data_IF_349621055616
#
_entry.id   IF_349621055616
#
_cell.length_a   1.000
_cell.length_b   1.000
_cell.length_c   1.000
_cell.angle_alpha   90.00
_cell.angle_beta   90.00
_cell.angle_gamma   90.00
#
_symmetry.space_group_name_H-M   'P 1'
#
loop_
_entity.id
_entity.type
_entity.pdbx_description
1 polymer ?
#
# COMPACT_ATOMS: atom_id res chain seq x y z
N UNK A 1 17.87 0.11 23.70
CA UNK A 1 16.48 0.81 23.45
C UNK A 1 16.06 -0.71 22.80
N UNK A 2 14.00 -0.75 23.14
CA UNK A 2 13.93 -2.05 22.38
C UNK A 2 13.33 -1.18 21.42
N UNK A 3 13.51 -2.52 20.18
CA UNK A 3 13.64 -2.21 18.93
C UNK A 3 11.93 -2.55 18.93
N UNK A 4 11.21 -2.12 18.48
CA UNK A 4 9.90 -1.83 18.48
C UNK A 4 9.58 -2.64 17.04
N UNK A 5 9.60 -4.08 16.88
CA UNK A 5 9.14 -4.41 15.38
C UNK A 5 7.85 -4.38 15.40
N UNK A 6 7.81 -4.05 13.71
CA UNK A 6 6.52 -3.60 13.32
C UNK A 6 5.81 -5.10 12.31
N UNK A 7 4.96 -5.59 12.50
CA UNK A 7 4.22 -6.53 12.03
C UNK A 7 3.85 -6.26 11.20
N UNK A 8 3.90 -6.98 9.49
CA UNK A 8 3.03 -6.20 8.78
C UNK A 8 1.99 -7.63 8.01
N UNK A 9 1.08 -7.74 8.24
CA UNK A 9 0.16 -8.24 7.08
C UNK A 9 0.64 -8.27 5.55
N UNK A 10 1.00 -9.13 5.10
CA UNK A 10 1.47 -9.19 3.28
C UNK A 10 -0.31 -9.66 2.49
N UNK A 11 -0.77 -8.88 2.02
CA UNK A 11 -1.86 -9.44 1.11
C UNK A 11 -1.16 -9.81 -0.65
N UNK A 12 -1.66 -10.41 -0.72
CA UNK A 12 -1.76 -10.78 -2.68
C UNK A 12 -2.06 -9.49 -3.30
N UNK A 13 -1.71 -9.14 -4.41
CA UNK A 13 -2.21 -7.86 -5.36
C UNK A 13 -3.73 -8.30 -6.00
N UNK A 14 -4.29 -9.64 -5.58
CA UNK A 14 -5.42 -9.94 -6.40
C UNK A 14 -6.21 -9.76 -5.13
N UNK A 15 -6.13 -9.27 -3.88
CA UNK A 15 -6.99 -8.91 -2.87
C UNK A 15 -6.63 -7.83 -2.84
N UNK A 16 -7.49 -6.58 -2.66
CA UNK A 16 -8.00 -5.06 -2.55
C UNK A 16 -8.47 -4.52 -1.26
N UNK A 17 -7.53 -3.37 -0.73
CA UNK A 17 -7.78 -2.94 0.56
C UNK A 17 -9.29 -2.93 0.77
N UNK A 18 -10.03 -3.29 2.04
CA UNK A 18 -11.08 -3.13 2.38
C UNK A 18 -11.69 -2.00 2.58
N UNK A 19 -13.16 -1.41 1.76
CA UNK A 19 -14.02 -0.47 1.88
C UNK A 19 -13.84 -0.14 3.38
N UNK A 20 -13.47 -0.60 4.65
CA UNK A 20 -13.70 -0.38 5.77
C UNK A 20 -12.27 -0.22 6.40
N UNK A 21 -11.44 -0.04 5.85
CA UNK A 21 -9.65 0.02 6.19
C UNK A 21 -9.63 1.41 6.80
N UNK A 22 -8.58 1.92 7.65
CA UNK A 22 -8.13 3.23 8.10
C UNK A 22 -7.13 3.60 7.74
N UNK A 23 -6.21 2.62 7.19
CA UNK A 23 -4.86 3.04 7.10
C UNK A 23 -4.76 3.95 5.92
N UNK A 24 -3.93 5.42 6.46
CA UNK A 24 -3.71 6.01 5.75
C UNK A 24 -2.29 5.60 4.17
N UNK A 25 -1.40 5.01 4.57
CA UNK A 25 -0.70 4.54 3.92
C UNK A 25 -0.58 2.94 3.68
N UNK A 26 0.11 2.69 2.57
CA UNK A 26 -0.10 1.21 2.44
C UNK A 26 1.45 1.04 1.89
N UNK A 27 1.82 -0.44 2.31
CA UNK A 27 3.11 -0.42 2.35
C UNK A 27 3.03 -1.77 0.28
N UNK A 28 3.54 -1.38 -0.82
CA UNK A 28 3.68 -2.23 -1.88
C UNK A 28 5.01 -2.76 -1.86
N UNK A 29 5.24 -4.36 -2.36
CA UNK A 29 6.34 -4.52 -3.29
C UNK A 29 6.15 -4.77 -4.61
N UNK A 30 6.57 -3.65 -5.50
CA UNK A 30 6.34 -3.50 -6.89
C UNK A 30 7.07 -4.62 -7.55
N UNK A 31 6.87 -4.82 -8.87
CA UNK A 31 7.80 -5.94 -9.79
C UNK A 31 9.34 -6.12 -9.81
N UNK A 32 9.91 -4.97 -9.62
CA UNK A 32 11.44 -4.50 -9.46
C UNK A 32 11.84 -5.16 -7.99
N UNK A 33 11.04 -5.69 -7.20
CA UNK A 33 11.09 -5.88 -6.14
C UNK A 33 11.92 -5.18 -5.02
N UNK A 34 11.57 -4.07 -4.90
CA UNK A 34 11.70 -2.95 -3.86
C UNK A 34 10.41 -2.52 -2.99
N UNK A 35 10.32 -1.55 -2.08
CA UNK A 35 8.63 -1.52 -1.56
C UNK A 35 8.93 0.13 -2.13
N UNK A 36 7.69 0.41 -2.06
CA UNK A 36 6.90 1.84 -2.07
C UNK A 36 6.12 1.82 -0.66
N UNK A 37 5.78 3.37 -0.23
CA UNK A 37 5.02 4.25 0.55
C UNK A 37 3.90 4.62 -0.14
N UNK A 38 2.54 4.28 -0.73
CA UNK A 38 1.71 5.09 -0.83
C UNK A 38 0.66 5.46 -0.40
N UNK A 39 -0.57 5.73 -0.76
CA UNK A 39 -2.14 5.78 -0.93
C UNK A 39 -2.97 4.86 -1.86
N UNK A 40 -4.01 4.36 -0.92
CA UNK A 40 -4.80 4.08 -1.80
C UNK A 40 -5.71 5.32 -2.30
N UNK A 41 -6.41 4.64 -3.47
CA UNK A 41 -7.71 5.79 -3.98
C UNK A 41 -8.32 4.51 -4.31
N UNK A 42 -9.73 5.25 -3.46
CA UNK A 42 -11.17 4.59 -4.14
C UNK A 42 -11.82 5.49 -4.73
N UNK A 43 -13.19 4.75 -5.48
CA UNK A 43 -14.00 5.21 -6.07
C UNK A 43 -15.08 5.31 -4.98
N UNK A 44 -15.90 6.62 -5.55
CA UNK A 44 -17.58 7.07 -4.45
C UNK A 44 -18.05 5.76 -4.54
N UNK A 45 -17.86 4.54 -4.64
CA UNK A 45 -18.85 3.39 -4.67
C UNK A 45 -18.05 2.80 -3.61
N UNK A 46 -16.88 3.43 -3.27
CA UNK A 46 -16.28 2.47 -2.05
C UNK A 46 -15.06 0.94 -2.70
N UNK A 47 -15.06 1.04 -3.86
CA UNK A 47 -14.55 0.19 -4.47
C UNK A 47 -12.82 0.83 -4.77
N UNK A 48 -12.15 -0.38 -4.40
CA UNK A 48 -10.66 0.00 -4.47
C UNK A 48 -9.89 0.15 -6.40
N UNK A 49 -9.30 1.53 -6.39
CA UNK A 49 -9.31 1.58 -7.93
C UNK A 49 -7.99 1.30 -7.90
N UNK A 50 -6.81 1.75 -7.36
CA UNK A 50 -5.05 1.40 -7.30
C UNK A 50 -5.04 2.31 -6.25
N UNK A 51 -3.38 1.90 -6.06
CA UNK A 51 -2.55 2.60 -5.35
C UNK A 51 -1.71 4.06 -6.19
N UNK A 52 -1.14 5.23 -5.25
CA UNK A 52 -0.60 6.06 -5.33
C UNK A 52 0.51 6.72 -5.12
N UNK A 53 1.48 7.03 -5.52
CA UNK A 53 2.45 7.69 -4.46
C UNK A 53 3.80 8.13 -5.79
N UNK A 54 4.88 8.25 -4.80
CA UNK A 54 6.12 8.54 -5.42
C UNK A 54 7.03 7.08 -5.64
N UNK A 55 7.43 7.62 -6.91
CA UNK A 55 8.61 6.38 -6.80
C UNK A 55 9.83 6.66 -7.99
N UNK A 56 10.92 6.93 -7.40
CA UNK A 56 12.07 7.72 -8.28
C UNK A 56 12.25 9.03 -8.29
N UNK A 57 11.48 9.62 -8.08
CA UNK A 57 11.25 11.08 -8.33
C UNK A 57 10.19 11.35 -9.03
N UNK A 58 8.94 10.47 -9.63
CA UNK A 58 7.93 10.64 -10.35
C UNK A 58 6.69 10.08 -9.73
N UNK A 59 5.71 10.78 -9.75
CA UNK A 59 4.23 10.09 -8.92
C UNK A 59 3.77 9.30 -9.91
N UNK A 60 3.36 8.52 -9.54
CA UNK A 60 3.34 6.86 -10.10
C UNK A 60 1.90 5.95 -9.89
N UNK A 61 1.30 5.44 -10.70
CA UNK A 61 -0.06 4.90 -10.25
C UNK A 61 0.54 3.33 -10.23
N UNK A 62 -0.09 2.80 -9.45
CA UNK A 62 0.20 1.21 -9.13
C UNK A 62 -1.43 0.31 -8.82
N UNK A 63 -1.35 -0.37 -10.20
CA UNK A 63 -2.68 -1.13 -10.56
C UNK A 63 -2.20 -2.48 -9.60
N UNK A 64 -3.08 -3.77 -9.65
CA UNK A 64 -2.74 -4.72 -9.23
C UNK A 64 -1.18 -5.71 -10.02
N UNK A 65 -1.50 -5.10 -11.34
CA UNK A 65 -0.32 -6.12 -12.20
C UNK A 65 1.12 -5.44 -12.18
N UNK A 66 0.90 -4.15 -11.26
CA UNK A 66 2.39 -3.93 -10.98
C UNK A 66 2.72 -4.06 -10.46
N UNK A 67 2.61 -4.85 -9.11
CA UNK A 67 2.95 -5.24 -7.43
C UNK A 67 2.78 -6.59 -6.75
N UNK A 68 3.22 -6.97 -6.50
CA UNK A 68 3.26 -8.31 -5.90
C UNK A 68 2.41 -8.94 -4.32
N UNK A 69 2.87 -7.85 -3.90
CA UNK A 69 1.79 -7.86 -2.33
C UNK A 69 1.70 -6.04 -2.07
N UNK A 70 1.12 -6.23 -0.90
CA UNK A 70 0.50 -4.80 0.01
C UNK A 70 0.34 -5.07 1.07
N UNK A 71 0.49 -4.23 2.10
CA UNK A 71 0.38 -4.10 3.99
C UNK A 71 -0.55 -2.83 4.12
N UNK A 72 -0.90 -2.61 4.90
CA UNK A 72 -1.40 -1.41 5.69
C UNK A 72 -0.04 -0.97 7.12
N UNK A 73 0.18 0.04 6.48
CA UNK A 73 0.88 0.54 7.38
C UNK A 73 -0.14 1.25 8.82
N UNK A 74 0.40 1.08 10.15
CA UNK A 74 -0.12 1.73 11.47
C UNK A 74 -0.37 3.17 11.31
N UNK A 75 -1.26 3.81 11.91
CA UNK A 75 -1.11 5.57 12.19
C UNK A 75 -0.43 5.77 13.33
N UNK A 76 0.50 6.67 12.83
CA UNK A 76 1.41 7.16 13.85
C UNK A 76 2.25 6.91 14.00
N UNK A 77 2.96 5.93 12.49
CA UNK A 77 4.51 5.94 12.34
C UNK A 77 5.23 6.87 12.52
N UNK A 78 4.40 8.19 11.88
CA UNK A 78 5.30 9.48 11.34
C UNK A 78 5.17 10.33 12.88
#
# INVERSE_FOLDING_TARGET
MMSKELKLNLHPSNENPSKSSKAEQYLITNNAAYYNVLVSVIAESGDFLYFQGWDNGQYETFTPDRYQYWAELPIGLL
#
